data_IF_239750052355
#
_entry.id   IF_239750052355
#
_cell.length_a   1.000
_cell.length_b   1.000
_cell.length_c   1.000
_cell.angle_alpha   90.00
_cell.angle_beta   90.00
_cell.angle_gamma   90.00
#
_symmetry.space_group_name_H-M   'P 1'
#
loop_
_entity.id
_entity.type
_entity.pdbx_description
1 polymer ?
#
# COMPACT_ATOMS: atom_id res chain seq x y z
N UNK A 1 3.06 24.10 -22.68
CA UNK A 1 3.57 22.84 -22.03
C UNK A 1 3.87 22.27 -22.57
N UNK A 2 4.77 21.38 -21.38
CA UNK A 2 6.22 20.60 -21.51
C UNK A 2 7.27 21.04 -22.33
N UNK A 3 7.55 22.11 -21.83
CA UNK A 3 9.31 22.82 -22.48
C UNK A 3 10.18 21.39 -22.54
N UNK A 4 10.77 21.34 -23.25
CA UNK A 4 11.84 20.36 -23.52
C UNK A 4 12.97 20.27 -22.85
N UNK A 5 13.55 21.98 -22.11
CA UNK A 5 14.67 21.55 -21.34
C UNK A 5 13.92 21.25 -19.81
N UNK A 6 12.47 21.23 -19.45
CA UNK A 6 12.53 20.84 -17.73
C UNK A 6 11.94 19.39 -18.56
N UNK A 7 11.30 18.72 -19.24
CA UNK A 7 11.68 17.25 -19.53
C UNK A 7 12.97 16.58 -19.59
N UNK A 8 14.09 16.99 -19.94
CA UNK A 8 15.31 16.99 -19.68
C UNK A 8 16.05 16.59 -18.02
N UNK A 9 15.87 17.89 -17.67
CA UNK A 9 15.71 18.23 -16.18
C UNK A 9 15.21 17.31 -15.72
N UNK A 10 13.74 17.26 -15.63
CA UNK A 10 12.94 15.91 -14.63
C UNK A 10 12.99 14.56 -15.04
N UNK A 11 13.66 14.44 -16.17
CA UNK A 11 14.42 13.22 -16.63
C UNK A 11 15.43 12.56 -15.86
N UNK A 12 16.43 13.70 -15.85
CA UNK A 12 17.70 13.03 -15.39
C UNK A 12 17.58 12.88 -13.83
N UNK A 13 16.71 13.65 -13.24
CA UNK A 13 16.15 13.60 -11.33
C UNK A 13 15.16 12.21 -11.51
N UNK A 14 14.89 12.07 -12.44
CA UNK A 14 13.99 11.09 -11.88
C UNK A 14 15.04 9.17 -12.25
N UNK A 15 15.64 9.60 -13.03
CA UNK A 15 16.80 8.60 -13.02
C UNK A 15 17.28 8.57 -11.96
N UNK A 16 18.01 9.35 -11.19
CA UNK A 16 19.02 9.27 -10.19
C UNK A 16 18.15 9.13 -9.24
N UNK A 17 17.34 9.43 -8.74
CA UNK A 17 15.87 8.98 -7.89
C UNK A 17 16.11 7.89 -7.80
N UNK A 18 15.70 6.78 -9.37
CA UNK A 18 15.76 5.69 -9.59
C UNK A 18 16.36 4.71 -9.21
N UNK A 19 17.42 4.98 -9.73
CA UNK A 19 19.67 4.81 -9.38
C UNK A 19 19.73 4.61 -7.47
N UNK A 20 18.75 5.42 -7.33
CA UNK A 20 19.11 5.62 -5.36
C UNK A 20 18.28 4.79 -4.98
N UNK A 21 17.28 4.41 -5.33
CA UNK A 21 16.21 3.50 -4.91
C UNK A 21 16.82 2.39 -4.49
N UNK A 22 17.35 1.90 -6.29
CA UNK A 22 18.08 0.38 -6.67
C UNK A 22 18.82 0.34 -5.82
N UNK A 23 19.79 1.39 -4.86
CA UNK A 23 20.57 0.82 -3.85
C UNK A 23 20.17 0.75 -2.36
N UNK A 24 18.96 0.65 -2.47
CA UNK A 24 18.36 0.41 -0.71
C UNK A 24 17.73 -0.48 -0.91
N UNK A 25 18.04 -2.10 0.39
CA UNK A 25 17.56 -3.41 0.05
C UNK A 25 16.13 -3.68 0.29
N UNK A 26 15.76 -2.61 1.23
CA UNK A 26 14.28 -2.08 1.44
C UNK A 26 13.39 -1.82 0.03
N UNK A 27 13.50 -1.53 -0.62
CA UNK A 27 12.88 -1.02 -1.99
C UNK A 27 13.00 -1.85 -2.79
N UNK A 28 14.45 -2.76 -2.69
CA UNK A 28 14.85 -4.35 -3.87
C UNK A 28 13.69 -5.14 -3.40
N UNK A 29 13.59 -5.69 -2.05
CA UNK A 29 13.29 -6.73 -1.48
C UNK A 29 11.56 -6.22 -1.82
N UNK A 30 10.47 -4.80 -1.82
CA UNK A 30 9.80 -4.69 -2.02
C UNK A 30 9.23 -5.06 -3.13
N UNK A 31 10.02 -4.17 -4.26
CA UNK A 31 9.90 -4.44 -5.72
C UNK A 31 9.60 -6.16 -6.12
N UNK A 32 11.00 -6.80 -5.57
CA UNK A 32 10.69 -8.24 -6.06
C UNK A 32 9.71 -9.00 -5.25
N UNK A 33 9.43 -8.59 -4.23
CA UNK A 33 8.31 -9.31 -3.86
C UNK A 33 6.93 -9.14 -4.73
N UNK A 34 6.82 -7.69 -4.99
CA UNK A 34 5.61 -7.64 -5.54
C UNK A 34 5.34 -7.92 -7.17
N UNK A 35 6.99 -8.39 -7.65
CA UNK A 35 7.19 -8.93 -9.52
C UNK A 35 6.56 -10.71 -9.16
N UNK A 36 6.60 -11.12 -7.68
CA UNK A 36 6.85 -12.31 -7.14
C UNK A 36 4.80 -12.79 -7.09
N UNK A 37 4.49 -11.52 -6.70
CA UNK A 37 2.58 -11.79 -6.24
C UNK A 37 2.52 -11.98 -7.81
N UNK A 38 2.62 -10.66 -8.63
CA UNK A 38 1.47 -10.40 -9.57
C UNK A 38 2.15 -10.67 -10.59
N UNK A 39 3.49 -10.66 -10.91
CA UNK A 39 3.82 -10.99 -12.38
C UNK A 39 4.35 -9.42 -13.11
N UNK A 40 5.54 -9.74 -13.96
CA UNK A 40 6.13 -8.66 -14.24
C UNK A 40 5.06 -7.61 -15.27
N UNK A 41 4.06 -8.34 -15.91
CA UNK A 41 3.46 -7.50 -16.50
C UNK A 41 2.04 -6.66 -15.83
N UNK A 42 1.82 -7.17 -14.55
CA UNK A 42 0.90 -6.71 -14.09
C UNK A 42 0.82 -5.34 -13.21
N UNK A 43 -0.12 -4.49 -13.41
CA UNK A 43 0.50 -2.53 -12.84
C UNK A 43 1.25 -2.85 -11.57
N UNK A 44 0.63 -3.84 -10.75
CA UNK A 44 1.11 -3.67 -9.31
C UNK A 44 2.37 -4.30 -9.09
N UNK A 45 3.20 -4.84 -10.14
CA UNK A 45 4.72 -5.21 -9.79
C UNK A 45 5.38 -4.27 -10.54
N UNK A 46 4.69 -3.31 -11.23
CA UNK A 46 5.92 -2.34 -11.82
C UNK A 46 5.56 -0.72 -10.79
N UNK A 47 7.44 -0.95 -10.91
CA UNK A 47 7.64 0.52 -10.13
C UNK A 47 7.19 1.63 -10.03
N UNK A 48 6.26 2.40 -9.31
CA UNK A 48 6.30 3.62 -9.45
C UNK A 48 6.46 4.22 -10.14
N UNK A 49 7.69 4.46 -9.80
CA UNK A 49 8.82 5.29 -10.50
C UNK A 49 9.57 5.03 -11.94
N UNK A 50 9.14 3.79 -12.26
CA UNK A 50 9.62 3.33 -13.95
C UNK A 50 10.72 2.67 -13.56
N UNK A 51 11.59 2.67 -14.71
CA UNK A 51 13.24 2.58 -14.63
C UNK A 51 13.66 3.13 -15.55
N UNK A 52 14.96 2.86 -15.21
CA UNK A 52 16.14 4.09 -16.26
C UNK A 52 15.77 3.78 -17.66
N UNK A 53 15.82 2.68 -18.39
CA UNK A 53 15.46 2.03 -19.89
C UNK A 53 14.07 3.07 -20.09
N UNK A 54 13.27 3.03 -19.25
CA UNK A 54 11.82 3.37 -19.70
C UNK A 54 11.24 4.66 -19.87
N UNK A 55 12.15 5.93 -18.46
CA UNK A 55 12.09 7.11 -18.77
C UNK A 55 13.62 7.79 -19.55
N UNK A 56 14.45 7.25 -19.90
CA UNK A 56 15.22 7.47 -21.20
C UNK A 56 14.72 7.39 -22.24
N UNK A 57 13.82 6.50 -23.08
CA UNK A 57 13.21 6.30 -24.16
C UNK A 57 11.84 7.21 -24.10
N UNK A 58 11.05 7.57 -23.14
CA UNK A 58 9.80 8.50 -22.77
C UNK A 58 10.62 10.16 -23.71
N UNK A 59 9.43 9.72 -24.39
CA UNK A 59 9.53 11.72 -25.29
C UNK A 59 8.33 12.73 -25.04
N UNK A 60 8.76 13.71 -25.39
CA UNK A 60 7.90 15.08 -24.92
C UNK A 60 6.04 14.27 -25.51
N UNK A 61 6.28 13.68 -27.02
CA UNK A 61 4.73 13.57 -27.32
C UNK A 61 4.05 12.29 -26.81
N UNK A 62 4.76 11.24 -25.67
CA UNK A 62 4.27 10.98 -24.74
C UNK A 62 3.88 11.26 -23.62
N UNK A 63 3.99 12.24 -22.93
CA UNK A 63 3.40 13.16 -22.29
C UNK A 63 2.32 13.88 -22.47
N UNK A 64 2.76 14.72 -23.87
CA UNK A 64 1.52 14.99 -24.44
C UNK A 64 0.07 14.62 -24.49
N UNK A 65 0.39 12.87 -25.01
CA UNK A 65 -0.65 11.98 -25.40
C UNK A 65 -1.25 11.71 -24.14
N UNK A 66 -0.31 11.52 -23.07
CA UNK A 66 -0.72 10.89 -21.44
C UNK A 66 -1.57 11.91 -21.11
N UNK A 67 -0.97 13.24 -21.56
CA UNK A 67 -1.73 14.33 -20.70
C UNK A 67 -3.83 14.19 -21.40
N UNK A 68 -3.49 14.40 -22.64
CA UNK A 68 -4.70 14.29 -23.10
C UNK A 68 -5.67 13.28 -23.00
N UNK A 69 -5.20 12.58 -22.73
CA UNK A 69 -6.25 11.03 -22.51
C UNK A 69 -6.46 10.70 -21.28
N UNK A 70 -5.68 11.58 -20.48
CA UNK A 70 -5.48 10.78 -18.86
C UNK A 70 -6.14 11.92 -17.61
N UNK A 71 -5.59 13.38 -17.91
CA UNK A 71 -5.99 14.37 -17.13
C UNK A 71 -7.48 15.20 -18.43
N UNK A 72 -8.45 14.87 -17.98
CA UNK A 72 -9.62 14.95 -18.92
C UNK A 72 -10.70 15.43 -17.27
N UNK A 73 -11.65 16.38 -17.63
CA UNK A 73 -12.55 16.83 -16.89
C UNK A 73 -13.32 15.52 -16.21
N UNK A 74 -13.85 14.59 -16.80
CA UNK A 74 -14.63 13.67 -16.48
C UNK A 74 -13.50 12.27 -15.45
N UNK A 75 -12.16 12.99 -15.23
CA UNK A 75 -11.72 12.50 -14.49
C UNK A 75 -11.13 13.05 -13.45
N UNK A 76 -11.77 14.42 -13.21
CA UNK A 76 -11.12 14.96 -12.16
C UNK A 76 -12.40 15.01 -11.27
N UNK A 77 -11.78 14.87 -10.26
CA UNK A 77 -12.62 14.95 -8.51
C UNK A 77 -11.21 15.81 -7.72
N UNK A 78 -12.12 17.01 -7.24
CA UNK A 78 -11.58 18.23 -6.38
C UNK A 78 -12.57 17.65 -5.07
N UNK A 79 -11.21 18.34 -3.91
CA UNK A 79 -11.42 18.38 -2.78
C UNK A 79 -11.19 19.88 -2.47
N UNK A 80 -11.78 20.22 -1.64
CA UNK A 80 -11.68 22.01 -1.13
C UNK A 80 -11.30 22.08 -0.05
N UNK A 81 -10.51 21.91 1.11
CA UNK A 81 -11.02 22.39 2.55
C UNK A 81 -10.19 23.22 3.27
N UNK A 82 -10.52 23.93 4.06
CA UNK A 82 -10.28 25.56 4.87
C UNK A 82 -11.10 26.07 5.13
N UNK A 83 -10.85 27.52 5.65
CA UNK A 83 -11.34 28.44 5.59
C UNK A 83 -12.24 29.20 4.51
N UNK A 84 -13.03 28.56 3.73
CA UNK A 84 -13.58 29.38 3.01
C UNK A 84 -14.85 29.05 2.63
N UNK A 85 -15.61 30.36 1.98
CA UNK A 85 -16.99 30.29 1.83
C UNK A 85 -17.23 29.28 0.35
N UNK A 86 -18.05 27.90 0.49
CA UNK A 86 -18.44 27.01 -0.64
C UNK A 86 -18.78 27.31 -2.00
N UNK A 87 -19.32 28.49 -1.51
CA UNK A 87 -20.30 29.04 -2.75
C UNK A 87 -19.03 29.67 -3.81
N UNK A 88 -18.34 30.42 -3.31
CA UNK A 88 -16.87 31.44 -3.64
C UNK A 88 -16.04 30.24 -3.97
N UNK A 89 -16.01 29.33 -3.52
CA UNK A 89 -15.33 27.71 -4.11
C UNK A 89 -15.73 27.12 -5.39
N UNK A 90 -17.20 27.00 -5.54
CA UNK A 90 -17.60 26.40 -6.25
C UNK A 90 -17.44 27.32 -7.76
N UNK A 91 -17.40 28.81 -7.32
CA UNK A 91 -17.83 29.81 -8.55
C UNK A 91 -16.40 29.79 -9.19
N UNK A 92 -15.57 29.49 -8.19
CA UNK A 92 -13.81 30.07 -8.78
C UNK A 92 -13.81 28.24 -9.41
N UNK A 93 -13.76 27.38 -9.46
CA UNK A 93 -13.59 26.22 -10.02
C UNK A 93 -14.64 26.12 -11.24
N UNK A 94 -15.93 26.51 -11.28
CA UNK A 94 -16.72 26.68 -12.41
C UNK A 94 -15.82 27.78 -13.55
N UNK A 95 -15.59 28.86 -12.37
CA UNK A 95 -15.32 30.03 -13.28
C UNK A 95 -14.03 29.18 -14.36
N UNK A 96 -13.01 28.26 -13.37
CA UNK A 96 -11.84 28.37 -14.52
C UNK A 96 -11.55 26.75 -14.84
N UNK A 97 -13.03 25.93 -14.58
CA UNK A 97 -13.37 24.35 -15.52
C UNK A 97 -13.86 24.26 -16.22
N UNK A 98 -14.95 25.29 -16.31
CA UNK A 98 -16.41 25.32 -17.45
C UNK A 98 -15.88 25.07 -18.90
N UNK A 99 -15.36 25.63 -19.51
CA UNK A 99 -14.17 25.68 -20.76
C UNK A 99 -13.26 24.44 -20.95
N UNK A 100 -13.23 23.73 -19.96
CA UNK A 100 -12.17 22.74 -20.05
C UNK A 100 -12.71 21.87 -21.15
N UNK A 101 -12.74 21.06 -22.20
CA UNK A 101 -13.36 20.02 -23.15
C UNK A 101 -11.87 19.05 -22.99
N UNK A 102 -12.64 17.89 -23.00
CA UNK A 102 -11.85 16.29 -22.83
C UNK A 102 -12.78 15.09 -23.39
N UNK A 103 -11.98 13.83 -23.64
CA UNK A 103 -13.05 12.81 -23.81
C UNK A 103 -13.71 12.26 -22.37
N UNK A 104 -14.69 11.21 -22.71
CA UNK A 104 -14.90 10.60 -21.66
C UNK A 104 -13.58 10.10 -20.68
N UNK A 105 -13.37 9.62 -19.42
CA UNK A 105 -12.76 8.73 -18.84
C UNK A 105 -13.40 7.32 -18.62
N UNK A 106 -12.70 6.62 -19.06
CA UNK A 106 -13.07 5.18 -18.85
C UNK A 106 -11.67 4.61 -17.39
N UNK A 107 -12.42 4.18 -16.88
CA UNK A 107 -11.28 3.71 -15.25
C UNK A 107 -10.25 2.73 -16.04
N UNK A 108 -9.29 2.34 -15.68
CA UNK A 108 -8.35 1.53 -15.66
C UNK A 108 -8.66 0.40 -14.93
N UNK A 109 -9.00 -1.00 -15.82
CA UNK A 109 -9.39 -2.26 -15.01
C UNK A 109 -8.13 -2.58 -14.69
N UNK A 110 -7.89 -2.63 -13.45
CA UNK A 110 -6.48 -3.80 -12.75
C UNK A 110 -7.20 -5.26 -13.17
N UNK A 111 -6.45 -5.87 -13.64
CA UNK A 111 -6.27 -7.52 -13.66
C UNK A 111 -6.39 -7.87 -12.73
N UNK A 112 -7.49 -9.35 -12.37
CA UNK A 112 -7.00 -10.41 -11.10
C UNK A 112 -5.29 -10.59 -11.32
N UNK A 113 -4.59 -10.95 -10.20
CA UNK A 113 -3.40 -11.42 -10.19
C UNK A 113 -3.31 -13.01 -9.93
N UNK A 114 -2.57 -13.07 -10.31
CA UNK A 114 -1.85 -15.00 -10.88
C UNK A 114 -2.26 -15.76 -9.70
N UNK A 115 -2.69 -17.03 -9.73
CA UNK A 115 -2.99 -17.68 -8.80
C UNK A 115 -1.87 -17.84 -7.93
N UNK A 116 -2.25 -17.59 -6.27
CA UNK A 116 -0.53 -17.48 -5.47
C UNK A 116 -0.01 -18.66 -5.30
N UNK A 117 1.76 -18.78 -5.00
CA UNK A 117 2.07 -20.29 -5.04
C UNK A 117 2.93 -19.62 -3.96
N UNK A 118 3.98 -20.08 -3.05
CA UNK A 118 5.15 -19.90 -2.75
C UNK A 118 6.27 -19.97 -3.70
N UNK A 119 7.13 -18.93 -3.73
CA UNK A 119 7.87 -18.29 -4.41
C UNK A 119 8.78 -17.43 -3.35
N UNK A 120 10.19 -17.45 -3.75
CA UNK A 120 11.35 -16.79 -3.19
C UNK A 120 12.32 -16.35 -4.25
N UNK A 121 12.91 -15.48 -3.88
CA UNK A 121 13.77 -14.65 -4.63
C UNK A 121 15.26 -13.89 -3.54
N UNK A 122 16.21 -13.93 -3.86
CA UNK A 122 17.43 -13.46 -3.04
C UNK A 122 17.80 -12.48 -4.41
N UNK A 123 18.44 -11.37 -3.93
CA UNK A 123 18.71 -10.19 -4.43
C UNK A 123 20.23 -9.80 -3.87
N UNK A 124 21.36 -10.51 -4.50
CA UNK A 124 22.52 -9.68 -3.97
C UNK A 124 22.67 -8.29 -3.92
N UNK A 125 23.05 -7.84 -2.76
CA UNK A 125 23.29 -5.99 -3.01
C UNK A 125 25.10 -6.26 -1.80
N UNK A 126 25.95 -6.43 -2.80
CA UNK A 126 27.55 -6.49 -2.35
C UNK A 126 27.40 -5.34 -1.58
N UNK A 127 28.06 -5.30 -0.39
CA UNK A 127 28.16 -3.89 0.36
C UNK A 127 27.50 -3.54 1.18
N UNK A 128 26.23 -4.14 1.21
CA UNK A 128 25.68 -3.48 2.50
C UNK A 128 25.32 -4.42 3.75
N UNK A 129 25.73 -3.74 4.64
CA UNK A 129 25.44 -4.39 5.99
C UNK A 129 24.11 -4.72 6.59
N UNK A 130 22.89 -4.82 5.91
CA UNK A 130 21.43 -5.07 6.40
C UNK A 130 21.17 -6.29 5.23
N UNK A 131 20.11 -7.18 5.37
CA UNK A 131 19.24 -7.65 4.20
C UNK A 131 17.91 -7.17 4.95
N UNK A 132 17.00 -6.80 4.06
CA UNK A 132 15.63 -6.71 4.22
C UNK A 132 15.11 -7.28 3.54
N UNK A 133 13.84 -7.79 4.50
CA UNK A 133 12.79 -8.97 4.11
C UNK A 133 11.69 -8.46 3.41
N UNK A 134 10.70 -8.72 2.41
CA UNK A 134 9.78 -8.35 2.14
C UNK A 134 8.86 -9.70 1.99
N UNK A 135 8.38 -10.06 2.38
CA UNK A 135 7.01 -11.67 2.37
C UNK A 135 5.54 -10.85 2.26
N UNK A 136 5.06 -11.91 1.17
CA UNK A 136 3.63 -10.95 0.94
C UNK A 136 2.75 -12.45 0.21
N UNK A 137 1.53 -11.30 0.84
CA UNK A 137 0.63 -11.89 0.18
C UNK A 137 -0.31 -11.25 -0.92
N UNK A 138 -1.25 -11.87 -1.94
CA UNK A 138 -2.16 -10.93 -2.87
C UNK A 138 -3.21 -11.37 -1.76
N UNK A 139 -3.87 -9.86 -1.34
CA UNK A 139 -4.91 -9.81 -0.23
C UNK A 139 -6.09 -9.49 -1.27
N UNK A 140 -7.40 -8.54 -0.70
CA UNK A 140 -8.64 -8.12 -1.09
C UNK A 140 -8.54 -6.72 -1.85
N UNK A 141 -9.68 -6.66 -2.42
CA UNK A 141 -9.94 -5.20 -2.64
C UNK A 141 -10.74 -4.48 -1.82
N UNK A 142 -10.41 -2.66 -1.89
CA UNK A 142 -10.93 -1.62 -0.83
C UNK A 142 -12.39 -2.34 -0.54
N UNK A 143 -13.42 -2.44 -1.41
CA UNK A 143 -14.51 -2.75 -1.24
C UNK A 143 -14.85 -4.09 -1.26
N UNK A 144 -13.93 -5.01 -1.18
CA UNK A 144 -14.43 -6.30 -0.51
C UNK A 144 -15.47 -6.38 0.77
N UNK A 145 -16.48 -6.37 0.64
CA UNK A 145 -17.08 -7.24 2.58
C UNK A 145 -16.20 -7.37 3.66
N UNK A 146 -15.18 -7.95 3.69
CA UNK A 146 -14.51 -8.54 4.63
C UNK A 146 -13.64 -7.54 4.78
N UNK A 147 -12.93 -6.32 4.06
CA UNK A 147 -12.19 -5.23 4.00
C UNK A 147 -11.75 -4.99 5.67
N UNK A 148 -13.00 -4.69 6.34
CA UNK A 148 -12.60 -4.33 7.95
C UNK A 148 -12.12 -5.93 8.57
N UNK A 149 -12.18 -6.72 8.49
CA UNK A 149 -11.72 -7.74 9.31
C UNK A 149 -10.09 -7.96 8.74
N UNK A 150 -9.48 -7.83 7.52
CA UNK A 150 -8.54 -8.28 7.32
C UNK A 150 -7.47 -6.51 7.80
N UNK A 151 -8.40 -5.75 7.54
CA UNK A 151 -7.72 -4.61 8.65
C UNK A 151 -7.41 -4.71 9.75
N UNK A 152 -8.39 -5.45 10.60
CA UNK A 152 -7.98 -5.60 12.24
C UNK A 152 -6.82 -6.68 11.83
N UNK A 153 -7.21 -7.76 11.37
CA UNK A 153 -5.86 -8.80 10.97
C UNK A 153 -4.62 -7.89 10.94
N UNK A 154 -4.25 -7.58 10.09
CA UNK A 154 -3.48 -6.68 9.53
C UNK A 154 -2.66 -6.04 11.41
N UNK A 155 -3.58 -5.18 11.58
CA UNK A 155 -3.30 -4.86 12.78
C UNK A 155 -2.65 -5.21 13.67
N UNK A 156 -3.65 -6.16 14.02
CA UNK A 156 -3.05 -7.55 15.19
C UNK A 156 -1.87 -8.38 14.73
N UNK A 157 -1.26 -8.44 13.40
CA UNK A 157 0.12 -8.96 12.88
C UNK A 157 1.01 -8.03 13.25
N UNK A 158 0.82 -6.92 12.24
CA UNK A 158 2.00 -5.84 12.22
C UNK A 158 1.79 -4.49 12.71
N UNK A 159 0.99 -4.17 12.64
CA UNK A 159 0.55 -2.60 12.97
C UNK A 159 0.36 -1.93 14.42
N UNK A 160 0.02 -3.05 15.38
CA UNK A 160 -0.16 -2.29 16.63
C UNK A 160 0.93 -1.95 17.29
N UNK A 161 0.37 -0.73 18.13
CA UNK A 161 1.69 -0.05 18.68
C UNK A 161 3.07 0.13 17.63
N UNK A 162 4.21 -0.47 18.30
CA UNK A 162 5.32 -0.60 17.36
C UNK A 162 5.44 -1.74 16.54
N UNK A 163 4.55 -2.19 15.59
CA UNK A 163 4.24 -3.12 14.63
C UNK A 163 3.72 -4.65 15.40
N UNK A 164 2.83 -4.85 16.21
CA UNK A 164 2.03 -5.98 16.44
C UNK A 164 2.57 -7.67 17.11
N UNK A 165 2.55 -7.97 16.81
CA UNK A 165 2.73 -9.87 16.82
C UNK A 165 4.34 -9.90 16.36
N UNK A 166 4.41 -9.42 15.16
CA UNK A 166 5.73 -9.31 14.43
C UNK A 166 7.07 -8.55 14.71
N UNK A 167 6.58 -7.27 15.41
CA UNK A 167 8.09 -6.86 16.46
C UNK A 167 7.71 -7.30 17.68
N UNK A 168 6.78 -7.95 18.24
CA UNK A 168 7.15 -8.61 19.62
C UNK A 168 7.94 -10.01 19.62
N UNK A 169 7.63 -10.32 18.80
CA UNK A 169 8.35 -11.46 18.47
C UNK A 169 9.66 -11.63 18.10
N UNK A 170 10.10 -10.96 16.42
CA UNK A 170 11.28 -10.57 16.21
C UNK A 170 11.95 -9.98 16.49
N UNK A 171 11.30 -8.39 16.75
CA UNK A 171 12.21 -7.37 17.41
C UNK A 171 12.36 -7.53 18.96
N UNK A 172 11.24 -7.79 19.66
CA UNK A 172 11.68 -7.76 21.02
C UNK A 172 12.22 -8.75 22.01
N UNK A 173 11.40 -9.77 21.49
CA UNK A 173 11.72 -11.48 22.11
C UNK A 173 13.51 -11.50 21.75
N UNK A 174 13.58 -11.92 20.51
CA UNK A 174 14.45 -11.96 19.61
C UNK A 174 15.46 -11.16 19.20
N UNK A 175 15.18 -10.15 19.62
CA UNK A 175 16.62 -8.89 18.94
C UNK A 175 16.85 -9.10 17.73
N UNK A 176 16.21 -9.39 16.55
CA UNK A 176 16.58 -10.17 15.48
C UNK A 176 16.83 -8.67 14.52
N UNK A 177 15.35 -7.65 14.98
CA UNK A 177 15.31 -7.17 13.69
C UNK A 177 15.22 -5.50 14.23
N UNK A 178 16.02 -4.79 13.31
CA UNK A 178 16.07 -2.75 13.99
C UNK A 178 14.11 -3.03 13.92
N UNK A 179 13.44 -3.79 12.57
CA UNK A 179 11.88 -3.51 12.54
C UNK A 179 11.37 -4.47 11.82
N UNK A 180 10.21 -4.93 12.24
CA UNK A 180 9.44 -5.68 11.85
C UNK A 180 8.10 -5.23 11.93
N UNK A 181 7.38 -5.84 10.88
CA UNK A 181 6.37 -4.72 10.74
C UNK A 181 5.09 -5.65 9.33
N UNK A 182 3.83 -5.45 9.32
CA UNK A 182 3.04 -5.56 8.03
C UNK A 182 2.31 -4.32 7.29
N UNK A 183 1.84 -4.15 6.72
CA UNK A 183 0.95 -3.38 5.92
C UNK A 183 0.09 -3.76 4.90
N UNK A 184 -0.92 -3.58 4.80
CA UNK A 184 -2.37 -4.43 4.07
C UNK A 184 -2.87 -2.57 3.03
N UNK A 185 -2.48 -2.83 1.96
CA UNK A 185 -3.35 -1.91 0.39
C UNK A 185 -3.99 -2.77 0.09
N UNK A 186 -5.41 -1.95 0.68
CA UNK A 186 -6.71 -1.93 0.10
C UNK A 186 -7.01 -1.03 -1.07
N UNK A 187 -6.54 -1.50 -2.67
CA UNK A 187 -6.37 -0.45 -3.98
C UNK A 187 -7.78 -0.86 -4.76
N UNK A 188 -7.71 -0.31 -5.72
CA UNK A 188 -8.96 -0.66 -6.76
C UNK A 188 -9.37 -2.78 -7.00
N UNK A 189 -7.80 -2.94 -7.37
CA UNK A 189 -7.93 -4.20 -7.52
C UNK A 189 -7.35 -5.00 -6.14
N UNK A 190 -6.57 -6.47 -6.10
CA UNK A 190 -6.70 -7.22 -4.80
C UNK A 190 -5.34 -6.80 -4.64
N UNK A 191 -4.99 -5.97 -3.60
CA UNK A 191 -3.85 -5.32 -3.38
C UNK A 191 -2.80 -6.07 -2.19
N UNK A 192 -1.90 -5.89 -2.29
CA UNK A 192 -0.86 -7.07 -1.44
C UNK A 192 -0.77 -6.50 0.51
N UNK A 193 -0.88 -7.61 1.21
CA UNK A 193 -0.75 -7.38 2.42
C UNK A 193 1.02 -7.71 2.28
N UNK A 194 1.54 -6.91 3.45
CA UNK A 194 3.62 -7.09 3.21
C UNK A 194 3.79 -6.95 4.59
N UNK A 195 4.45 -8.31 4.83
CA UNK A 195 5.25 -8.21 5.81
C UNK A 195 6.62 -7.76 5.97
N UNK A 196 7.00 -7.07 6.86
CA UNK A 196 8.77 -6.25 6.12
C UNK A 196 9.78 -6.55 7.55
N UNK A 197 10.65 -6.65 7.33
CA UNK A 197 11.19 -6.50 8.24
C UNK A 197 13.15 -6.53 8.17
N UNK A 198 13.96 -5.47 8.54
CA UNK A 198 15.34 -5.34 8.41
C UNK A 198 16.38 -5.79 9.36
N UNK A 199 17.30 -6.76 8.99
CA UNK A 199 17.79 -7.87 9.76
C UNK A 199 19.35 -7.55 9.45
N UNK A 200 20.18 -8.19 10.43
CA UNK A 200 21.37 -8.82 10.29
C UNK A 200 21.45 -9.36 9.13
N UNK A 201 22.53 -9.85 8.26
CA UNK A 201 22.65 -10.92 6.71
C UNK A 201 22.46 -12.54 7.72
N UNK A 202 23.05 -12.54 8.81
CA UNK A 202 23.03 -13.85 9.44
C UNK A 202 21.98 -14.27 10.06
N UNK A 203 20.73 -13.21 10.17
CA UNK A 203 19.37 -13.26 10.75
C UNK A 203 18.60 -13.70 9.62
N UNK A 204 18.86 -14.31 8.14
CA UNK A 204 17.50 -14.06 7.93
C UNK A 204 17.36 -15.01 8.23
N UNK A 205 17.53 -16.24 8.24
CA UNK A 205 16.79 -17.71 7.93
C UNK A 205 16.26 -18.09 9.32
N UNK A 206 16.64 -17.32 10.18
CA UNK A 206 15.75 -16.94 11.69
C UNK A 206 14.32 -15.87 11.48
N UNK A 207 14.56 -14.98 10.78
CA UNK A 207 13.60 -14.24 10.70
C UNK A 207 12.50 -14.42 9.80
N UNK A 208 13.21 -15.24 8.70
CA UNK A 208 12.08 -15.81 7.47
C UNK A 208 11.33 -17.12 8.46
N UNK A 209 12.18 -18.08 9.59
CA UNK A 209 11.11 -19.21 10.20
C UNK A 209 10.31 -18.39 11.07
N UNK A 210 10.54 -17.48 11.88
CA UNK A 210 10.06 -16.31 12.63
C UNK A 210 8.85 -16.06 12.14
N UNK A 211 9.03 -15.14 10.99
CA UNK A 211 7.72 -14.91 9.97
C UNK A 211 6.57 -16.20 9.76
N UNK A 212 7.48 -16.99 9.13
CA UNK A 212 6.29 -18.42 9.14
C UNK A 212 5.56 -18.86 10.20
N UNK A 213 6.01 -18.92 11.19
CA UNK A 213 5.56 -19.13 12.74
C UNK A 213 4.54 -18.06 13.31
N UNK A 214 4.83 -16.75 13.14
CA UNK A 214 3.20 -15.69 13.14
C UNK A 214 2.58 -15.79 12.30
N UNK A 215 2.73 -15.88 11.40
CA UNK A 215 1.96 -16.09 10.17
C UNK A 215 0.80 -17.12 10.54
N UNK A 216 1.39 -18.54 10.70
CA UNK A 216 0.92 -20.06 10.48
C UNK A 216 -0.01 -19.86 12.22
N UNK A 217 0.88 -19.40 13.30
CA UNK A 217 0.42 -19.03 14.42
C UNK A 217 -1.52 -18.10 14.24
N UNK A 218 -1.14 -16.97 13.54
CA UNK A 218 -2.27 -16.38 13.45
C UNK A 218 -3.63 -16.42 12.32
N UNK A 219 -2.71 -17.73 11.29
CA UNK A 219 -4.11 -18.59 10.34
C UNK A 219 -4.62 -19.29 11.59
N UNK A 220 -3.81 -20.33 12.34
CA UNK A 220 -4.54 -21.45 12.99
C UNK A 220 -5.24 -21.24 13.78
N UNK A 221 -4.74 -20.12 15.17
CA UNK A 221 -5.25 -19.89 16.16
C UNK A 221 -6.11 -18.66 15.95
N UNK A 222 -5.46 -17.86 15.07
CA UNK A 222 -6.55 -16.96 15.30
C UNK A 222 -6.30 -15.27 16.19
N UNK A 223 -6.84 -14.25 15.86
CA UNK A 223 -6.49 -13.49 16.78
C UNK A 223 -7.27 -13.74 18.35
N UNK A 224 -6.47 -13.58 19.60
CA UNK A 224 -7.46 -13.38 21.11
C UNK A 224 -8.55 -12.26 20.65
N UNK A 225 -9.64 -12.41 21.70
CA UNK A 225 -10.87 -11.59 21.97
C UNK A 225 -9.90 -10.35 22.68
N UNK A 226 -8.91 -10.23 23.18
CA UNK A 226 -7.97 -9.16 23.99
C UNK A 226 -7.67 -7.69 22.78
N UNK A 227 -7.18 -8.72 21.69
CA UNK A 227 -6.16 -8.41 20.91
C UNK A 227 -7.54 -7.27 19.51
N UNK A 228 -8.61 -7.96 19.62
CA UNK A 228 -9.62 -7.48 18.68
C UNK A 228 -9.99 -6.57 19.31
N UNK A 229 -10.57 -6.41 20.73
CA UNK A 229 -11.07 -5.31 21.33
C UNK A 229 -9.36 -4.06 22.05
N UNK A 230 -8.53 -4.55 22.15
CA UNK A 230 -7.76 -3.28 21.46
C UNK A 230 -6.88 -2.56 20.25
N UNK A 231 -7.51 -3.37 19.23
CA UNK A 231 -7.25 -3.16 18.00
C UNK A 231 -8.73 -2.39 17.22
N UNK A 232 -9.97 -2.53 18.18
CA UNK A 232 -10.99 -2.01 17.99
C UNK A 232 -11.02 -0.47 18.55
N UNK A 233 -10.71 -0.48 20.00
CA UNK A 233 -10.33 0.66 20.96
C UNK A 233 -9.11 2.07 19.98
N UNK A 234 -8.03 1.07 19.43
CA UNK A 234 -7.07 1.94 18.80
C UNK A 234 -7.98 2.75 17.54
N UNK A 235 -8.54 1.72 16.64
CA UNK A 235 -8.71 2.32 15.18
C UNK A 235 -9.83 3.13 15.57
N UNK A 236 -10.78 3.02 16.59
CA UNK A 236 -11.70 4.16 16.87
C UNK A 236 -11.12 5.26 17.45
N UNK A 237 -10.26 5.32 18.04
CA UNK A 237 -9.45 6.42 18.66
C UNK A 237 -8.59 7.05 17.85
N UNK A 238 -8.33 6.67 16.75
CA UNK A 238 -7.53 7.09 15.67
C UNK A 238 -8.04 8.32 14.85
N UNK A 239 -9.38 7.68 14.29
CA UNK A 239 -10.38 8.62 13.66
C UNK A 239 -10.07 10.15 13.76
N UNK A 240 -10.16 10.95 14.89
CA UNK A 240 -10.32 12.28 15.08
C UNK A 240 -8.76 12.49 14.48
N UNK A 241 -7.69 11.70 14.49
CA UNK A 241 -6.34 12.46 13.87
C UNK A 241 -6.70 12.53 12.45
N UNK A 242 -7.16 11.74 11.66
CA UNK A 242 -7.29 11.55 10.47
C UNK A 242 -8.14 12.72 10.13
N UNK A 243 -8.67 13.25 10.63
CA UNK A 243 -9.44 14.50 10.58
C UNK A 243 -8.89 15.66 11.17
N UNK A 244 -8.04 15.89 11.33
CA UNK A 244 -7.18 16.84 12.10
C UNK A 244 -6.48 18.13 11.56
N UNK A 245 -6.33 17.82 10.20
CA UNK A 245 -5.23 18.76 9.48
C UNK A 245 -6.09 19.40 7.90
N UNK A 246 -6.61 20.46 7.43
CA UNK A 246 -6.90 19.91 6.06
C UNK A 246 -6.64 19.57 5.02
N UNK A 247 -5.35 19.06 5.10
CA UNK A 247 -4.84 17.99 4.24
C UNK A 247 -5.59 16.76 4.26
N UNK A 248 -5.22 16.54 5.70
CA UNK A 248 -5.97 14.72 5.90
C UNK A 248 -7.36 14.84 5.85
N UNK A 249 -7.80 15.61 5.67
CA UNK A 249 -9.60 16.04 5.66
C UNK A 249 -9.93 16.00 4.18
N UNK A 250 -8.97 16.58 3.43
CA UNK A 250 -9.03 16.00 1.93
C UNK A 250 -8.95 15.18 1.56
N UNK A 251 -7.99 14.43 2.04
CA UNK A 251 -7.51 13.51 1.20
C UNK A 251 -8.55 12.09 1.79
N UNK A 252 -8.62 12.67 3.14
CA UNK A 252 -10.02 11.06 3.54
C UNK A 252 -11.21 11.72 2.47
N UNK A 253 -11.99 12.60 2.13
CA UNK A 253 -12.87 13.00 1.29
C UNK A 253 -12.48 12.28 -0.15
N UNK A 254 -11.36 12.38 -1.33
CA UNK A 254 -10.64 12.50 -2.17
C UNK A 254 -10.59 10.48 -2.08
N UNK A 255 -10.16 10.19 -0.54
CA UNK A 255 -10.50 8.67 -0.86
C UNK A 255 -12.26 7.84 -0.44
N UNK A 256 -12.94 8.76 -0.47
CA UNK A 256 -14.22 8.20 -0.27
C UNK A 256 -14.77 8.46 -1.44
N UNK A 257 -14.86 9.12 -1.98
CA UNK A 257 -15.30 9.64 -3.49
C UNK A 257 -14.29 8.74 -4.51
N UNK A 258 -13.44 8.64 -4.15
CA UNK A 258 -12.64 7.08 -5.00
C UNK A 258 -13.44 5.87 -4.62
N UNK A 259 -13.47 5.27 -3.35
CA UNK A 259 -14.33 3.97 -3.37
C UNK A 259 -15.04 3.93 -3.26
N UNK A 260 -16.28 5.42 -3.51
CA UNK A 260 -17.69 5.23 -3.43
C UNK A 260 -18.10 5.19 -2.12
N UNK A 261 -17.44 5.32 -1.26
CA UNK A 261 -17.72 5.27 0.57
C UNK A 261 -19.03 5.65 1.74
N UNK A 262 -19.29 7.28 0.59
CA UNK A 262 -20.20 8.03 1.05
C UNK A 262 -19.82 9.59 1.71
N UNK A 263 -20.00 10.33 1.63
CA UNK A 263 -19.60 11.72 2.21
C UNK A 263 -19.81 11.50 3.81
N UNK A 264 -20.33 10.52 4.60
CA UNK A 264 -21.03 10.29 5.86
C UNK A 264 -20.26 9.38 6.33
N UNK A 265 -19.20 8.85 5.79
CA UNK A 265 -18.22 7.75 5.81
C UNK A 265 -17.52 7.88 7.30
N UNK A 266 -16.66 9.16 7.82
CA UNK A 266 -16.50 9.76 9.05
C UNK A 266 -17.15 9.36 9.87
N UNK A 267 -18.59 9.48 10.38
CA UNK A 267 -19.53 9.20 11.39
C UNK A 267 -20.27 7.60 11.22
N UNK A 268 -20.02 6.52 9.91
CA UNK A 268 -20.32 4.97 10.15
C UNK A 268 -19.01 4.88 10.39
N UNK A 269 -18.22 4.77 10.30
CA UNK A 269 -16.75 4.76 10.42
C UNK A 269 -16.27 3.23 11.51
N UNK A 270 -16.76 3.91 12.52
CA UNK A 270 -16.95 3.70 14.28
C UNK A 270 -17.86 2.15 14.55
N UNK A 271 -18.88 2.46 13.55
CA UNK A 271 -20.06 2.03 13.86
C UNK A 271 -19.64 0.33 12.98
N UNK A 272 -18.97 0.54 11.71
CA UNK A 272 -18.84 -0.42 10.79
C UNK A 272 -17.21 -1.09 11.54
N UNK A 273 -16.26 -0.43 12.09
CA UNK A 273 -15.63 -1.34 12.89
C UNK A 273 -15.75 -2.08 14.31
N UNK A 274 -17.31 -1.44 14.69
CA UNK A 274 -17.91 -1.88 16.29
C UNK A 274 -18.58 -3.66 15.83
N UNK A 275 -18.49 -3.72 14.53
CA UNK A 275 -19.47 -4.77 13.48
C UNK A 275 -18.24 -5.87 13.30
N UNK A 276 -16.57 -5.79 13.51
CA UNK A 276 -16.16 -6.46 13.40
C UNK A 276 -16.08 -7.59 14.66
N UNK A 277 -16.41 -9.28 14.40
CA UNK A 277 -16.36 -9.84 15.45
C UNK A 277 -15.02 -10.42 15.18
N UNK A 278 -15.08 -11.25 16.07
CA UNK A 278 -13.35 -12.35 16.77
C UNK A 278 -13.70 -13.40 15.43
N UNK A 279 -14.49 -13.66 14.89
CA UNK A 279 -14.43 -14.76 14.19
C UNK A 279 -14.34 -14.20 12.53
N UNK A 280 -15.25 -13.06 12.20
CA UNK A 280 -14.34 -12.51 10.92
C UNK A 280 -13.02 -12.47 11.10
N UNK A 281 -12.70 -11.83 12.20
CA UNK A 281 -10.68 -11.27 11.60
C UNK A 281 -9.94 -12.91 11.70
N UNK A 282 -10.95 -14.01 12.88
CA UNK A 282 -10.34 -15.55 12.48
C UNK A 282 -10.28 -15.88 10.97
N UNK A 283 -11.10 -16.01 10.37
CA UNK A 283 -12.13 -16.24 8.67
C UNK A 283 -11.02 -15.60 7.93
N UNK A 284 -10.80 -13.89 8.17
CA UNK A 284 -10.07 -13.51 7.38
C UNK A 284 -8.57 -13.78 7.38
N UNK A 285 -7.96 -14.10 8.54
CA UNK A 285 -6.24 -15.02 8.34
C UNK A 285 -6.43 -16.54 7.78
N UNK A 286 -7.04 -17.13 8.74
CA UNK A 286 -7.37 -18.11 8.16
C UNK A 286 -7.16 -18.32 6.29
N UNK A 287 -7.90 -17.75 5.72
CA UNK A 287 -7.87 -17.32 3.92
C UNK A 287 -6.85 -16.95 3.69
N UNK A 288 -6.44 -15.66 3.78
CA UNK A 288 -4.78 -14.99 3.35
C UNK A 288 -4.03 -15.61 3.98
N UNK A 289 -3.53 -16.18 5.34
CA UNK A 289 -2.12 -16.47 5.58
C UNK A 289 -1.88 -18.02 5.55
N UNK A 290 -2.04 -18.08 4.20
CA UNK A 290 -1.44 -19.37 4.36
C UNK A 290 0.10 -19.22 3.58
N UNK A 291 1.14 -19.84 4.05
CA UNK A 291 2.63 -19.80 3.91
C UNK A 291 2.55 -20.56 2.75
N UNK A 292 2.05 -21.31 2.08
CA UNK A 292 2.05 -22.25 0.59
C UNK A 292 1.73 -21.34 -0.66
N UNK A 293 0.93 -20.24 -0.12
CA UNK A 293 0.86 -19.07 -1.10
C UNK A 293 1.68 -17.30 -0.43
N UNK A 294 2.17 -17.89 -0.10
CA UNK A 294 3.31 -16.53 -0.30
C UNK A 294 4.35 -16.36 -0.47
N UNK A 295 4.93 -15.24 -1.14
CA UNK A 295 5.92 -14.58 -1.44
C UNK A 295 7.05 -14.13 -0.63
N UNK A 296 8.56 -14.00 -0.97
CA UNK A 296 9.30 -13.73 -0.55
C UNK A 296 10.23 -13.55 -0.94
N UNK A 297 10.66 -11.80 -0.86
CA UNK A 297 12.18 -11.40 -1.82
C UNK A 297 12.92 -11.14 -0.15
N UNK A 298 14.45 -11.13 -0.14
CA UNK A 298 15.36 -10.99 0.33
C UNK A 298 16.25 -10.24 -0.29
N UNK A 299 16.59 -8.94 -0.04
CA UNK A 299 17.68 -7.86 -0.41
C UNK A 299 19.11 -8.17 0.29
N UNK A 300 19.99 -7.74 -0.17
CA UNK A 300 21.53 -7.76 0.82
C UNK A 300 22.55 -8.70 0.39
N UNK A 301 23.25 -8.69 1.18
CA UNK A 301 24.61 -9.40 0.84
C UNK A 301 24.90 -11.01 0.58
#
# INVERSE_FOLDING_TARGET
>A
MFPELELEKRRAEAITNVRQDADYPAVRAIEGVLELLYGPEHPYARPAKGAPETLEAMRRADLVAFHARHLVPAALRLAIVGDAEASHAIDAVTKHFSGWQGPDHEPDVVPPPPPSTRKSRRILMPGKLQSDIAYGFTAIRRLDPRYYAYWFMNTILGQFGLGGRLAENIREEQGMAYYAFSSFDGTIGEGPLLIRAGVDPVNVPRALAAIDREVERMRRDGPTAAEVEETRASLIGSIPRLLETNESIAEFLQSCEQFGLGLDYDRRLPSLLQQVTLEDVGAAAAELLDINRASCAVAGP
#
